data_IF_825454619646
#
_entry.id   IF_825454619646
#
_cell.length_a   1.000
_cell.length_b   1.000
_cell.length_c   1.000
_cell.angle_alpha   90.00
_cell.angle_beta   90.00
_cell.angle_gamma   90.00
#
_symmetry.space_group_name_H-M   'P 1'
#
loop_
_entity.id
_entity.type
_entity.pdbx_description
1 polymer ?
#
# COMPACT_ATOMS: atom_id res chain seq x y z
N UNK A 1 14.49 -6.60 -37.73
CA UNK A 1 14.14 -7.25 -37.10
C UNK A 1 14.86 -6.54 -35.81
N UNK A 2 13.64 -5.49 -34.66
CA UNK A 2 14.00 -5.19 -33.64
C UNK A 2 12.75 -6.12 -32.58
N UNK A 3 13.55 -7.13 -32.37
CA UNK A 3 12.58 -7.56 -30.41
C UNK A 3 12.90 -7.07 -29.93
N UNK A 4 12.11 -6.00 -29.64
CA UNK A 4 11.68 -5.91 -27.85
C UNK A 4 10.88 -6.69 -27.25
N UNK A 5 12.16 -7.21 -27.14
CA UNK A 5 11.53 -8.13 -25.76
C UNK A 5 11.24 -7.48 -25.03
N UNK A 6 9.63 -6.96 -24.88
CA UNK A 6 9.18 -6.46 -23.64
C UNK A 6 9.01 -7.64 -22.48
N UNK A 7 9.88 -7.93 -21.97
CA UNK A 7 10.17 -8.53 -20.28
C UNK A 7 9.19 -8.07 -19.50
N UNK A 8 7.67 -8.11 -19.83
CA UNK A 8 6.84 -8.02 -18.96
C UNK A 8 7.30 -8.13 -17.73
N UNK A 9 8.11 -7.79 -16.74
CA UNK A 9 7.86 -7.86 -15.47
C UNK A 9 7.03 -6.88 -14.95
N UNK A 10 5.77 -7.57 -14.16
CA UNK A 10 4.44 -6.92 -13.69
C UNK A 10 5.43 -5.95 -12.83
N UNK A 11 5.44 -4.59 -13.76
CA UNK A 11 5.93 -3.45 -13.09
C UNK A 11 5.73 -2.99 -11.97
N UNK A 12 6.72 -3.35 -10.67
CA UNK A 12 6.20 -3.12 -9.06
C UNK A 12 5.79 -1.67 -8.62
N UNK A 13 4.52 -1.66 -7.92
CA UNK A 13 3.75 -0.10 -7.65
C UNK A 13 2.87 -0.71 -6.82
N UNK A 14 2.27 0.90 -6.52
CA UNK A 14 1.10 0.92 -5.84
C UNK A 14 0.00 1.78 -6.31
N UNK A 15 -1.01 1.33 -6.59
CA UNK A 15 -2.26 2.85 -7.09
C UNK A 15 -3.17 3.00 -5.78
N UNK A 16 -3.28 4.05 -5.90
CA UNK A 16 -4.10 4.56 -4.62
C UNK A 16 -5.69 5.17 -5.45
N UNK A 17 -6.52 5.06 -5.03
CA UNK A 17 -7.46 5.61 -5.38
C UNK A 17 -8.39 5.96 -4.10
N UNK A 18 -8.16 7.54 -4.28
CA UNK A 18 -9.60 8.03 -2.74
C UNK A 18 -10.95 9.18 -3.96
N UNK A 19 -11.50 9.05 -2.44
CA UNK A 19 -12.02 10.33 -2.48
C UNK A 19 -12.11 11.56 -1.38
N UNK A 20 -11.87 12.90 -1.27
CA UNK A 20 -11.56 13.33 -0.19
C UNK A 20 -12.60 14.28 0.20
N UNK A 21 -13.28 14.56 1.26
CA UNK A 21 -14.45 15.31 2.03
C UNK A 21 -13.96 16.00 2.90
N UNK A 22 -14.11 17.43 2.79
CA UNK A 22 -14.15 18.12 3.84
C UNK A 22 -15.48 18.03 4.93
N UNK A 23 -14.87 17.86 6.01
CA UNK A 23 -16.10 17.46 7.19
C UNK A 23 -15.24 18.73 8.35
N UNK A 24 -15.93 19.84 8.88
CA UNK A 24 -16.01 20.54 9.81
C UNK A 24 -14.63 21.07 9.24
N UNK A 25 -13.34 21.08 10.04
CA UNK A 25 -12.10 22.12 10.07
C UNK A 25 -10.88 20.88 9.50
N UNK A 26 -11.57 19.63 8.94
CA UNK A 26 -10.65 18.67 8.57
C UNK A 26 -10.57 17.89 7.34
N UNK A 27 -10.40 17.33 6.77
CA UNK A 27 -10.55 16.76 5.57
C UNK A 27 -10.75 14.61 5.65
N UNK A 28 -11.71 14.00 5.42
CA UNK A 28 -11.71 12.88 5.17
C UNK A 28 -11.35 12.29 4.05
N UNK A 29 -10.33 11.02 4.04
CA UNK A 29 -9.96 10.43 2.64
C UNK A 29 -10.51 8.74 3.38
N UNK A 30 -11.00 8.41 2.05
CA UNK A 30 -11.80 7.02 1.98
C UNK A 30 -11.11 6.41 0.31
N UNK A 31 -10.50 5.86 0.94
CA UNK A 31 -9.79 4.80 -0.93
C UNK A 31 -9.89 3.85 -0.58
N UNK A 32 -8.73 3.27 -1.80
CA UNK A 32 -8.71 2.05 -1.81
C UNK A 32 -7.22 1.73 -2.46
N UNK A 33 -6.26 0.42 -1.88
CA UNK A 33 -5.13 0.50 -2.77
C UNK A 33 -5.08 -1.03 -3.57
N UNK A 34 -4.57 -1.16 -4.36
CA UNK A 34 -3.70 -2.15 -5.49
C UNK A 34 -2.31 -1.81 -5.23
N UNK A 35 -1.36 -3.02 -5.32
CA UNK A 35 -0.46 -3.33 -5.70
C UNK A 35 -0.08 -4.48 -6.04
N UNK A 36 1.67 -3.84 -6.47
CA UNK A 36 2.33 -5.12 -6.79
C UNK A 36 3.31 -5.41 -6.55
N UNK A 37 4.05 -6.12 -5.38
CA UNK A 37 4.93 -5.86 -4.85
C UNK A 37 5.94 -7.47 -4.87
N UNK A 38 7.44 -7.06 -5.12
CA UNK A 38 8.30 -8.04 -4.86
C UNK A 38 8.68 -8.22 -3.38
N UNK A 39 8.67 -9.76 -3.41
CA UNK A 39 9.04 -9.90 -1.90
C UNK A 39 9.85 -11.37 -2.13
N UNK A 40 10.99 -11.85 -1.05
CA UNK A 40 11.91 -12.58 -1.23
C UNK A 40 11.16 -14.20 -0.70
N UNK A 41 11.34 -14.92 -1.93
CA UNK A 41 10.97 -16.57 -1.48
C UNK A 41 12.30 -16.94 0.23
N UNK A 42 11.27 -16.97 0.94
CA UNK A 42 11.58 -17.70 1.86
C UNK A 42 12.28 -19.11 1.90
N UNK A 43 12.52 -20.16 0.69
CA UNK A 43 13.38 -20.95 0.72
C UNK A 43 14.35 -20.57 -0.30
N UNK A 44 14.24 -20.17 -1.35
CA UNK A 44 15.45 -19.95 -2.43
C UNK A 44 16.27 -18.43 -2.31
N UNK A 45 15.30 -17.30 -1.57
CA UNK A 45 15.92 -15.89 -1.44
C UNK A 45 15.31 -15.57 -3.40
N UNK A 46 14.64 -16.02 -3.87
CA UNK A 46 14.51 -15.42 -5.31
C UNK A 46 13.38 -14.34 -5.26
N UNK A 47 13.17 -13.28 -5.27
CA UNK A 47 12.16 -12.22 -6.29
C UNK A 47 10.97 -13.32 -6.64
N UNK A 48 9.85 -12.76 -5.72
CA UNK A 48 8.21 -13.16 -6.00
C UNK A 48 7.76 -11.80 -6.31
N UNK A 49 6.88 -11.83 -7.38
CA UNK A 49 5.95 -10.99 -7.20
C UNK A 49 5.00 -11.94 -6.57
N UNK A 50 4.07 -9.88 -5.56
CA UNK A 50 2.89 -10.44 -4.69
C UNK A 50 1.81 -9.46 -5.29
N UNK A 51 0.39 -10.00 -5.37
CA UNK A 51 -1.14 -8.81 -5.89
C UNK A 51 -1.30 -8.96 -4.20
N UNK A 52 -1.40 -7.47 -4.43
CA UNK A 52 -2.52 -6.97 -3.17
C UNK A 52 -3.51 -5.86 -3.74
N UNK A 53 -4.89 -7.00 -3.26
CA UNK A 53 -6.26 -5.43 -4.05
C UNK A 53 -7.24 -5.42 -3.54
N UNK A 54 -7.58 -3.87 -3.18
CA UNK A 54 -8.68 -3.78 -2.64
C UNK A 54 -8.80 -3.12 -1.82
N UNK A 55 -6.98 -2.92 -0.86
CA UNK A 55 -7.60 -2.60 0.52
C UNK A 55 -7.76 -1.17 0.65
N UNK A 56 -8.64 -1.17 1.64
CA UNK A 56 -9.05 -0.38 2.43
C UNK A 56 -8.22 0.94 2.94
N UNK A 57 -8.43 2.19 2.81
CA UNK A 57 -7.79 2.35 3.65
C UNK A 57 -8.73 3.79 3.64
N UNK A 58 -8.36 4.08 5.21
CA UNK A 58 -8.96 5.19 6.30
C UNK A 58 -8.40 6.61 6.28
N UNK A 59 -8.21 7.80 6.50
CA UNK A 59 -7.98 8.63 6.75
C UNK A 59 -8.50 9.77 7.47
N UNK A 60 -7.95 10.59 8.71
CA UNK A 60 -9.09 11.60 8.96
C UNK A 60 -7.48 13.09 9.23
N UNK A 61 -7.65 13.59 8.22
CA UNK A 61 -6.56 14.85 8.27
C UNK A 61 -7.15 15.89 9.44
N UNK A 62 -6.47 16.23 10.21
CA UNK A 62 -6.76 16.97 11.33
C UNK A 62 -5.61 18.17 11.45
N UNK A 63 -5.94 19.50 11.85
CA UNK A 63 -5.35 19.89 12.31
C UNK A 63 -4.82 20.08 13.55
N UNK A 64 -5.50 19.47 14.95
CA UNK A 64 -5.20 19.15 15.83
C UNK A 64 -4.78 18.11 16.16
N UNK A 65 -5.19 16.76 15.39
CA UNK A 65 -4.77 15.74 15.26
C UNK A 65 -3.42 15.32 16.05
N UNK A 66 -3.20 14.22 16.96
CA UNK A 66 -1.85 13.71 17.74
C UNK A 66 -1.51 12.50 17.01
N UNK A 67 -0.21 12.22 17.04
CA UNK A 67 0.31 10.92 16.99
C UNK A 67 -0.32 9.67 17.53
N UNK A 68 -0.99 9.85 18.46
CA UNK A 68 -1.76 9.46 19.45
C UNK A 68 -3.58 8.92 19.11
N UNK A 69 -4.10 9.74 18.21
CA UNK A 69 -5.23 9.68 18.28
C UNK A 69 -5.79 8.90 17.19
N UNK A 70 -4.80 7.76 16.79
CA UNK A 70 -5.50 6.41 16.01
C UNK A 70 -6.77 5.88 16.28
N UNK A 71 -7.79 6.03 15.39
CA UNK A 71 -9.30 5.49 16.00
C UNK A 71 -9.84 4.10 15.24
N UNK A 72 -8.69 2.84 15.52
CA UNK A 72 -9.40 1.96 15.04
C UNK A 72 -8.87 1.43 13.74
N UNK A 73 -9.99 1.96 12.99
CA UNK A 73 -9.54 1.58 11.16
C UNK A 73 -9.19 3.22 10.53
N UNK A 74 -9.24 4.04 11.55
CA UNK A 74 -8.80 5.29 11.03
C UNK A 74 -7.71 5.78 11.22
N UNK A 75 -6.78 6.08 10.28
CA UNK A 75 -5.50 7.17 10.53
C UNK A 75 -6.07 7.64 10.71
N UNK A 76 -5.20 8.95 11.72
CA UNK A 76 -5.56 10.47 12.45
C UNK A 76 -3.78 10.74 11.64
N UNK A 77 -4.15 11.94 11.11
CA UNK A 77 -3.13 12.70 10.19
C UNK A 77 -3.15 13.94 10.57
N UNK A 78 -1.55 14.54 11.06
CA UNK A 78 -1.77 16.27 11.41
C UNK A 78 -1.76 16.60 10.06
N UNK A 79 -2.52 17.69 10.10
CA UNK A 79 -2.73 18.57 8.50
C UNK A 79 -3.02 20.14 8.96
N UNK A 80 -1.72 20.60 9.34
CA UNK A 80 -2.13 21.96 9.39
C UNK A 80 -2.19 22.96 8.42
N UNK A 81 -3.19 23.61 8.30
CA UNK A 81 -3.35 25.08 7.62
C UNK A 81 -2.79 25.60 6.67
N UNK A 82 -1.97 25.83 7.06
CA UNK A 82 -0.52 25.97 6.24
C UNK A 82 -0.11 25.20 5.01
N UNK A 83 -0.54 23.89 5.42
CA UNK A 83 0.19 22.74 4.51
C UNK A 83 -0.58 22.35 3.39
N UNK A 84 -0.06 22.61 2.38
CA UNK A 84 -0.75 22.16 0.91
C UNK A 84 -0.66 20.59 0.31
N UNK A 85 0.27 19.90 0.87
CA UNK A 85 0.78 18.54 1.06
C UNK A 85 0.82 17.58 2.03
N UNK A 86 0.26 16.58 1.54
CA UNK A 86 0.03 15.22 2.76
C UNK A 86 0.93 14.02 2.55
N UNK A 87 1.72 13.48 2.84
CA UNK A 87 2.65 12.57 2.53
C UNK A 87 1.63 10.64 3.04
N UNK A 88 1.05 10.62 2.67
CA UNK A 88 0.34 9.16 2.63
C UNK A 88 0.94 7.66 2.44
N UNK A 89 3.04 7.94 2.35
CA UNK A 89 3.59 6.42 1.95
C UNK A 89 3.48 5.66 2.94
N UNK A 90 3.77 6.31 3.99
CA UNK A 90 3.65 5.18 5.52
C UNK A 90 2.76 4.45 6.03
N UNK A 91 1.41 5.34 5.89
CA UNK A 91 0.11 4.77 5.98
C UNK A 91 -0.03 3.88 4.75
N UNK A 92 0.04 4.00 3.43
CA UNK A 92 -0.15 2.93 2.11
C UNK A 92 0.89 1.80 2.03
N UNK A 93 1.79 1.67 2.68
CA UNK A 93 2.78 0.65 2.88
C UNK A 93 2.42 -0.08 3.97
N UNK A 94 1.97 -0.24 5.47
CA UNK A 94 1.57 -0.25 6.01
C UNK A 94 0.53 -1.04 5.98
N UNK A 95 -0.77 -0.75 5.23
CA UNK A 95 -1.63 -1.52 5.28
C UNK A 95 -1.26 -2.52 4.09
N UNK A 96 0.00 -1.93 2.81
CA UNK A 96 -0.24 -2.87 1.99
C UNK A 96 0.66 -4.37 2.34
N UNK A 97 1.35 -4.02 3.99
CA UNK A 97 2.22 -5.29 4.64
C UNK A 97 1.33 -6.04 5.38
N UNK A 98 0.24 -5.16 5.38
CA UNK A 98 -0.70 -6.26 6.97
C UNK A 98 -1.48 -7.25 5.72
N UNK A 99 -1.70 -7.21 4.52
CA UNK A 99 -2.19 -7.54 3.47
C UNK A 99 -1.32 -8.60 2.78
N UNK A 100 -0.15 -7.96 2.43
CA UNK A 100 1.23 -9.26 2.30
C UNK A 100 0.79 -10.46 3.30
N UNK A 101 0.48 -11.67 2.68
CA UNK A 101 1.19 -13.05 2.84
C UNK A 101 2.61 -13.15 3.89
N UNK A 102 1.82 -13.69 4.87
CA UNK A 102 3.64 -14.34 6.56
C UNK A 102 4.56 -14.94 5.30
N UNK A 103 3.96 -15.81 4.96
CA UNK A 103 4.73 -17.28 3.84
C UNK A 103 5.01 -17.01 2.34
N UNK A 104 5.84 -16.89 2.03
CA UNK A 104 6.20 -16.04 0.47
C UNK A 104 7.11 -17.84 -0.15
N UNK A 105 6.70 -18.70 -0.71
CA UNK A 105 7.25 -19.18 -1.72
C UNK A 105 6.96 -19.27 -3.33
N UNK A 106 8.76 -19.33 -3.97
CA UNK A 106 8.28 -19.11 -5.13
C UNK A 106 7.59 -20.70 -6.08
N UNK A 107 6.95 -19.97 -6.94
CA UNK A 107 6.04 -21.29 -7.67
C UNK A 107 7.43 -22.71 -7.95
N UNK A 108 8.62 -22.13 -8.45
CA UNK A 108 9.77 -22.81 -8.46
C UNK A 108 9.96 -24.08 -7.06
N UNK A 109 10.18 -23.51 -5.91
CA UNK A 109 10.11 -23.86 -4.55
C UNK A 109 8.75 -24.68 -4.20
N UNK A 110 7.28 -24.47 -4.57
CA UNK A 110 6.66 -25.09 -4.75
C UNK A 110 6.26 -26.16 -4.97
N UNK A 111 6.57 -26.37 -6.46
CA UNK A 111 6.70 -27.34 -6.90
C UNK A 111 7.64 -28.42 -6.97
N UNK A 112 8.75 -28.46 -6.54
CA UNK A 112 9.82 -28.99 -6.25
C UNK A 112 9.35 -29.55 -4.71
N UNK A 113 8.66 -29.26 -3.69
CA UNK A 113 7.80 -29.74 -2.50
C UNK A 113 7.03 -30.65 -2.40
N UNK A 114 5.54 -31.20 -4.20
CA UNK A 114 5.22 -32.18 -3.86
C UNK A 114 5.68 -33.49 -4.56
#
# INVERSE_FOLDING_TARGET
DDDDDDDATEETGATFRATVAPVGHGFFIDGSVDAVIAVACEVCGAPTMQRVEGVDVKAWLDENANELDSSGETEVIPFPRHREECDLTGLIRDVVRMRAPYENVCEACERDGS
#
